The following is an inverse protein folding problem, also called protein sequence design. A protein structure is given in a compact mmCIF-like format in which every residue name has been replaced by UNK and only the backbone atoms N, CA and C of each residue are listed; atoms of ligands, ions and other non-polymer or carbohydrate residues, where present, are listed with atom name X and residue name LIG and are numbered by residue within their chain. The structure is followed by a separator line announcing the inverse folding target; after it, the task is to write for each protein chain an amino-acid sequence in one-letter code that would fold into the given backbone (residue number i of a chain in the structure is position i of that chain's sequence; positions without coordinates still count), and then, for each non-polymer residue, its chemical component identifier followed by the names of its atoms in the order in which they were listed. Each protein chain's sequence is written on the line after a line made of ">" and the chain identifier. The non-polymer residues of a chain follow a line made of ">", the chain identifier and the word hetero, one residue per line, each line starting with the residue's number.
data_IF_996339281440
#
_entry.id   IF_996339281440
#
_cell.length_a   1.000
_cell.length_b   1.000
_cell.length_c   1.000
_cell.angle_alpha   90.00
_cell.angle_beta   90.00
_cell.angle_gamma   90.00
#
_symmetry.space_group_name_H-M   'P 1'
#
loop_
_entity.id
_entity.type
_entity.pdbx_description
1 polymer ?
#
# COMPACT_ATOMS: atom_id res chain seq x y z
N UNK A 1 -9.57 -36.12 -18.56
CA UNK A 1 -9.28 -35.75 -17.29
C UNK A 1 -8.32 -34.73 -16.81
N UNK A 2 -8.81 -33.64 -16.80
CA UNK A 2 -7.97 -32.31 -16.40
C UNK A 2 -7.84 -31.84 -15.08
N UNK A 3 -6.36 -32.24 -14.89
CA UNK A 3 -5.92 -32.13 -13.60
C UNK A 3 -6.14 -30.74 -12.87
N UNK A 4 -7.41 -30.05 -11.85
CA UNK A 4 -7.52 -28.87 -11.70
C UNK A 4 -6.08 -28.87 -10.92
N UNK A 5 -5.51 -27.88 -11.33
CA UNK A 5 -4.11 -27.76 -10.37
C UNK A 5 -4.99 -26.67 -9.26
N UNK A 6 -4.70 -27.46 -7.88
CA UNK A 6 -5.01 -26.57 -6.51
C UNK A 6 -4.08 -25.18 -6.83
N UNK A 7 -5.12 -24.57 -6.38
CA UNK A 7 -4.43 -22.91 -6.06
C UNK A 7 -4.17 -23.14 -4.54
N UNK A 8 -3.03 -23.19 -4.55
CA UNK A 8 -2.43 -23.25 -3.32
C UNK A 8 -2.66 -21.67 -2.43
N UNK A 9 -3.45 -21.15 -1.81
CA UNK A 9 -3.61 -19.73 -1.08
C UNK A 9 -1.95 -19.80 -0.02
N UNK A 10 -1.57 -18.77 -1.28
CA UNK A 10 0.57 -18.42 -0.50
C UNK A 10 0.01 -18.15 1.44
N UNK A 11 0.72 -18.49 1.94
CA UNK A 11 1.07 -18.02 3.05
C UNK A 11 1.43 -16.53 3.31
N UNK A 12 0.40 -16.04 3.98
CA UNK A 12 0.78 -14.84 4.36
C UNK A 12 1.94 -14.50 4.47
N UNK A 13 2.94 -13.37 3.76
CA UNK A 13 3.94 -12.54 4.16
C UNK A 13 4.01 -11.14 4.67
N UNK A 14 4.45 -11.29 6.12
CA UNK A 14 4.17 -10.27 6.70
C UNK A 14 5.58 -9.54 7.32
N UNK A 15 7.08 -10.55 7.16
CA UNK A 15 8.48 -9.88 7.12
C UNK A 15 8.50 -9.06 6.20
N UNK A 16 8.93 -7.90 6.47
CA UNK A 16 9.10 -6.74 5.61
C UNK A 16 10.22 -6.68 4.77
N UNK A 17 11.05 -7.40 5.66
CA UNK A 17 12.82 -8.09 4.52
C UNK A 17 12.41 -9.06 3.45
N UNK A 18 11.56 -9.33 3.86
CA UNK A 18 11.40 -10.84 3.26
C UNK A 18 10.15 -10.45 1.75
N UNK A 19 9.70 -9.15 2.18
CA UNK A 19 8.70 -8.44 1.04
C UNK A 19 9.68 -7.77 0.23
N UNK A 20 10.60 -7.17 1.19
CA UNK A 20 11.48 -6.34 0.21
C UNK A 20 12.31 -6.78 -1.02
N UNK A 21 12.76 -8.55 -0.37
CA UNK A 21 13.38 -9.44 -1.22
C UNK A 21 12.21 -9.68 -1.93
N UNK A 22 11.38 -10.19 -1.94
CA UNK A 22 10.34 -10.84 -3.07
C UNK A 22 10.20 -9.68 -4.47
N UNK A 23 9.93 -8.66 -3.81
CA UNK A 23 9.93 -7.66 -4.31
C UNK A 23 10.67 -7.33 -5.49
N UNK A 24 12.23 -7.36 -5.03
CA UNK A 24 12.90 -6.81 -5.82
C UNK A 24 12.97 -8.52 -6.86
N UNK A 25 13.10 -9.68 -6.57
CA UNK A 25 13.23 -10.68 -7.27
C UNK A 25 12.27 -10.82 -8.51
N UNK A 26 10.65 -10.24 -7.84
CA UNK A 26 9.63 -10.39 -8.66
C UNK A 26 9.44 -9.36 -9.27
N UNK A 27 10.24 -8.22 -9.63
CA UNK A 27 10.38 -7.00 -10.27
C UNK A 27 10.18 -6.99 -11.93
N UNK A 28 10.44 -7.52 -12.32
CA UNK A 28 10.71 -7.69 -13.59
C UNK A 28 9.08 -8.56 -14.35
N UNK A 29 8.57 -9.37 -13.26
CA UNK A 29 7.38 -10.32 -12.86
C UNK A 29 6.04 -9.00 -12.96
N UNK A 30 6.31 -8.24 -12.02
CA UNK A 30 5.26 -7.51 -11.79
C UNK A 30 5.16 -6.21 -13.23
N UNK A 31 6.18 -5.97 -14.01
CA UNK A 31 6.05 -4.91 -14.74
C UNK A 31 5.66 -5.90 -16.14
N UNK A 32 5.82 -7.16 -16.59
CA UNK A 32 4.83 -8.52 -17.34
C UNK A 32 3.47 -8.49 -16.91
N UNK A 33 3.30 -8.34 -15.67
CA UNK A 33 1.92 -8.34 -15.28
C UNK A 33 1.36 -7.04 -15.47
N UNK A 34 1.72 -5.87 -14.87
CA UNK A 34 1.07 -4.81 -15.24
C UNK A 34 0.85 -4.38 -16.93
N UNK A 35 1.70 -4.92 -18.04
CA UNK A 35 1.74 -4.76 -19.29
C UNK A 35 0.12 -5.70 -19.51
N UNK A 36 0.24 -6.95 -19.08
CA UNK A 36 -0.78 -7.56 -19.17
C UNK A 36 -2.14 -7.33 -18.54
N UNK A 37 -2.27 -6.62 -17.41
CA UNK A 37 -3.53 -6.35 -16.93
C UNK A 37 -4.08 -4.98 -17.86
N UNK A 38 -3.22 -4.21 -18.60
CA UNK A 38 -3.33 -2.97 -19.17
C UNK A 38 -4.02 -3.35 -20.51
N UNK A 39 -4.07 -4.81 -20.95
CA UNK A 39 -4.55 -5.42 -22.20
C UNK A 39 -5.90 -5.94 -21.85
N UNK A 40 -5.80 -6.81 -20.58
CA UNK A 40 -6.65 -7.92 -20.10
C UNK A 40 -6.85 -7.94 -19.06
N UNK A 41 -6.98 -6.65 -18.35
CA UNK A 41 -7.75 -7.01 -17.15
C UNK A 41 -8.88 -7.61 -17.28
N UNK A 42 -10.14 -7.96 -16.44
CA UNK A 42 -11.17 -8.02 -16.60
C UNK A 42 -12.36 -6.89 -16.04
N UNK A 43 -13.24 -7.35 -16.89
CA UNK A 43 -14.40 -6.00 -16.39
C UNK A 43 -14.38 -5.06 -15.12
N UNK A 44 -14.39 -5.90 -14.09
CA UNK A 44 -14.60 -6.07 -12.44
C UNK A 44 -12.94 -6.10 -12.15
N UNK A 45 -12.07 -5.87 -12.65
CA UNK A 45 -10.68 -5.53 -11.92
C UNK A 45 -10.84 -4.90 -10.76
N UNK A 46 -11.45 -4.12 -10.42
CA UNK A 46 -11.56 -2.73 -9.10
C UNK A 46 -12.79 -3.45 -8.35
N UNK A 47 -13.24 -4.38 -8.17
CA UNK A 47 -14.15 -4.89 -7.37
C UNK A 47 -13.05 -6.03 -6.95
N UNK A 48 -12.53 -7.04 -7.74
CA UNK A 48 -12.34 -7.84 -7.54
C UNK A 48 -10.51 -7.73 -6.62
N UNK A 49 -10.31 -6.04 -6.82
CA UNK A 49 -8.70 -5.79 -6.48
C UNK A 49 -9.18 -5.38 -4.65
N UNK A 50 -10.54 -4.70 -4.81
CA UNK A 50 -11.17 -4.38 -3.28
C UNK A 50 -11.18 -5.84 -2.69
N UNK A 51 -11.98 -6.74 -3.02
CA UNK A 51 -11.88 -7.84 -2.26
C UNK A 51 -11.15 -8.45 -1.47
N UNK A 52 -9.71 -8.09 -2.37
CA UNK A 52 -8.52 -8.69 -1.99
C UNK A 52 -8.00 -8.18 -0.84
N UNK A 53 -7.98 -6.52 -1.33
CA UNK A 53 -7.87 -5.79 -0.27
C UNK A 53 -8.40 -5.64 1.31
N UNK A 54 -9.62 -5.40 1.22
CA UNK A 54 -10.70 -6.14 2.52
C UNK A 54 -9.84 -7.04 3.20
N UNK A 55 -10.37 -8.43 2.46
CA UNK A 55 -9.19 -9.87 2.83
C UNK A 55 -7.78 -9.44 3.36
N UNK A 56 -6.86 -8.78 3.56
CA UNK A 56 -5.76 -8.55 3.69
C UNK A 56 -5.68 -7.32 4.49
N UNK A 57 -6.82 -6.63 5.07
CA UNK A 57 -7.05 -5.67 5.94
C UNK A 57 -7.57 -6.37 7.35
N UNK A 58 -8.41 -7.44 6.84
CA UNK A 58 -8.73 -8.30 7.87
C UNK A 58 -7.69 -8.79 8.72
N UNK A 59 -6.81 -9.51 7.24
CA UNK A 59 -5.63 -10.71 8.34
C UNK A 59 -4.48 -9.78 8.69
N UNK A 60 -3.80 -8.49 8.47
CA UNK A 60 -3.07 -8.25 9.18
C UNK A 60 -3.02 -6.62 9.35
N UNK A 61 -3.04 -6.41 10.87
CA UNK A 61 -2.60 -5.43 11.31
C UNK A 61 -1.75 -4.34 10.99
N UNK A 62 -2.71 -2.98 10.57
CA UNK A 62 -1.63 -2.05 9.93
C UNK A 62 -1.03 -1.27 11.24
N UNK A 63 -1.51 -1.41 12.03
CA UNK A 63 -1.07 -0.98 13.50
C UNK A 63 0.47 -1.16 13.66
N UNK A 64 0.47 -2.58 13.80
CA UNK A 64 1.41 -3.49 14.19
C UNK A 64 2.71 -3.38 13.68
N UNK A 65 2.40 -2.84 12.03
CA UNK A 65 3.35 -2.89 10.67
C UNK A 65 3.94 -1.30 10.64
N UNK A 66 3.04 -0.39 10.82
CA UNK A 66 4.36 0.87 10.50
C UNK A 66 4.81 1.67 9.42
N UNK A 67 5.06 -0.01 8.47
CA UNK A 67 5.96 0.38 7.53
C UNK A 67 5.84 1.87 6.77
N UNK A 68 4.67 1.98 6.27
CA UNK A 68 4.70 3.31 5.63
C UNK A 68 5.01 4.63 6.17
N UNK A 69 4.77 4.37 7.52
CA UNK A 69 5.04 5.35 8.60
C UNK A 69 6.45 5.91 8.38
N UNK A 70 7.41 4.73 8.39
CA UNK A 70 8.48 4.67 8.47
C UNK A 70 9.53 5.14 7.16
N UNK A 71 8.81 5.15 5.93
CA UNK A 71 9.41 4.91 4.67
C UNK A 71 8.75 5.88 3.85
N UNK A 72 7.54 6.47 3.98
CA UNK A 72 7.27 7.12 2.79
C UNK A 72 6.97 9.14 3.22
N UNK A 73 7.42 9.41 2.11
CA UNK A 73 7.39 10.97 2.30
C UNK A 73 5.54 11.12 1.72
N UNK A 74 4.75 11.81 2.84
CA UNK A 74 3.90 11.38 2.41
C UNK A 74 3.04 13.18 2.44
N UNK A 75 2.04 14.00 0.91
CA UNK A 75 1.93 15.00 1.18
C UNK A 75 0.31 15.16 1.80
N UNK A 76 0.02 15.72 2.46
CA UNK A 76 -0.95 16.47 3.08
C UNK A 76 -1.91 17.34 2.49
N UNK A 77 -2.96 17.26 2.44
CA UNK A 77 -3.87 18.48 2.47
C UNK A 77 -3.76 19.67 3.04
N UNK A 78 -3.67 21.04 2.90
CA UNK A 78 -3.86 22.32 3.95
C UNK A 78 -4.63 21.90 4.99
N UNK A 79 -6.12 21.75 4.95
CA UNK A 79 -6.54 21.50 5.90
C UNK A 79 -6.18 20.38 6.62
N UNK A 80 -5.71 19.35 6.75
CA UNK A 80 -5.01 18.42 7.34
C UNK A 80 -3.97 18.80 7.61
N UNK A 81 -2.72 19.74 7.51
CA UNK A 81 -1.82 20.29 8.12
C UNK A 81 -2.20 20.86 9.47
N UNK A 82 -3.37 21.80 8.87
CA UNK A 82 -3.97 22.29 10.72
C UNK A 82 -4.65 21.31 11.24
N UNK A 83 -4.85 20.49 10.95
CA UNK A 83 -5.51 19.80 11.94
C UNK A 83 -4.07 19.10 12.53
N UNK A 84 -3.14 18.35 12.15
CA UNK A 84 -2.28 17.68 12.51
C UNK A 84 -1.62 18.60 13.53
N UNK A 85 -0.80 19.99 13.14
CA UNK A 85 -0.30 20.94 13.85
C UNK A 85 -1.19 21.02 15.22
N UNK A 86 -2.39 21.02 15.07
CA UNK A 86 -3.15 21.58 16.16
C UNK A 86 -3.28 20.77 16.98
N UNK A 87 -3.22 19.53 16.78
CA UNK A 87 -3.32 18.07 17.43
C UNK A 87 -1.65 18.27 18.01
N UNK A 88 -0.83 18.06 17.51
CA UNK A 88 0.71 18.19 18.42
C UNK A 88 1.24 19.16 19.25
N UNK A 89 0.01 20.42 19.08
CA UNK A 89 0.63 21.70 20.17
C UNK A 89 1.12 22.59 19.26
N UNK A 90 1.62 22.78 17.89
CA UNK A 90 2.45 23.80 17.28
C UNK A 90 2.16 24.81 16.20
N UNK A 91 2.26 25.54 15.78
CA UNK A 91 1.96 26.18 14.56
C UNK A 91 2.18 25.22 13.43
N UNK A 92 1.70 25.85 12.17
CA UNK A 92 1.88 25.32 11.14
C UNK A 92 3.03 25.06 10.15
N UNK A 93 3.80 26.38 10.54
CA UNK A 93 4.95 26.85 10.28
C UNK A 93 6.37 26.40 10.82
N UNK A 94 5.95 25.86 11.89
CA UNK A 94 6.68 25.14 12.92
C UNK A 94 6.96 23.83 12.26
N UNK A 95 5.05 22.72 12.35
CA UNK A 95 5.23 21.65 11.38
C UNK A 95 5.96 21.52 10.10
N UNK A 96 5.67 22.41 9.43
CA UNK A 96 6.41 22.40 7.87
C UNK A 96 7.78 22.36 8.06
N UNK A 97 8.33 23.19 8.72
CA UNK A 97 9.88 23.48 9.12
C UNK A 97 10.42 22.78 9.85
N UNK A 98 9.96 21.48 10.58
CA UNK A 98 10.77 20.46 11.18
C UNK A 98 10.31 19.69 10.77
N UNK A 99 9.56 18.87 9.99
CA UNK A 99 9.12 17.22 9.84
C UNK A 99 8.93 17.57 7.92
N UNK A 100 8.79 18.35 7.45
CA UNK A 100 8.74 18.12 5.84
C UNK A 100 9.60 18.71 4.88
N UNK A 101 9.72 18.41 4.09
CA UNK A 101 10.61 18.89 2.79
C UNK A 101 9.92 18.65 1.37
N UNK A 102 10.49 19.46 0.34
CA UNK A 102 9.52 19.64 -0.75
C UNK A 102 8.05 19.64 -0.61
N UNK A 103 7.18 19.82 0.33
CA UNK A 103 5.71 19.84 0.45
C UNK A 103 5.61 18.77 1.10
N UNK A 104 6.31 17.55 1.46
CA UNK A 104 5.81 16.14 1.89
C UNK A 104 6.20 16.73 2.97
N UNK A 105 5.55 15.56 3.90
CA UNK A 105 6.44 14.73 5.70
C UNK A 105 6.98 14.18 4.93
N UNK A 106 8.37 14.42 5.77
CA UNK A 106 9.45 13.16 5.58
C UNK A 106 9.56 11.89 6.97
N UNK A 107 9.84 10.89 6.38
CA UNK A 107 9.81 10.08 7.25
C UNK A 107 11.06 9.71 8.54
N UNK A 108 11.38 9.23 9.87
CA UNK A 108 9.90 8.57 9.81
C UNK A 108 8.81 9.72 10.21
N UNK A 109 7.64 9.45 10.27
CA UNK A 109 6.44 10.15 10.09
C UNK A 109 6.47 11.04 12.04
N UNK A 110 6.18 12.15 11.81
CA UNK A 110 6.34 12.72 13.64
C UNK A 110 5.24 12.09 13.94
N UNK A 111 3.90 12.08 13.76
CA UNK A 111 2.78 11.40 14.52
C UNK A 111 3.38 9.88 14.74
N UNK A 112 4.26 9.25 14.31
CA UNK A 112 4.35 7.61 15.09
C UNK A 112 5.15 7.99 16.05
N UNK A 113 4.61 7.40 17.41
CA UNK A 113 5.12 7.02 18.73
C UNK A 113 5.52 5.16 18.50
N UNK A 114 6.41 4.68 18.33
CA UNK A 114 6.71 3.36 18.80
C UNK A 114 6.50 2.76 17.28
N UNK A 115 4.98 2.25 17.43
CA UNK A 115 4.75 1.11 16.15
C UNK A 115 3.13 2.31 15.89
N UNK A 116 2.68 2.82 17.03
CA UNK A 116 1.56 3.46 16.98
C UNK A 116 1.18 4.73 16.49
N UNK A 117 0.22 5.48 15.77
CA UNK A 117 0.19 6.03 15.27
C UNK A 117 -0.46 7.38 15.95
N UNK A 118 -0.11 8.57 16.59
CA UNK A 118 -1.08 8.97 17.86
C UNK A 118 -2.18 10.04 17.13
N UNK A 119 -2.48 9.87 16.26
CA UNK A 119 -3.57 10.66 15.56
C UNK A 119 -4.17 9.39 15.01
N UNK A 120 -4.02 8.32 14.62
CA UNK A 120 -4.73 7.05 14.19
C UNK A 120 -5.96 7.41 13.71
N UNK A 121 -6.92 7.96 14.48
CA UNK A 121 -8.60 7.67 14.40
C UNK A 121 -8.81 9.07 13.42
N UNK A 122 -7.72 10.07 13.38
CA UNK A 122 -7.87 11.46 13.01
C UNK A 122 -6.92 11.63 11.84
N UNK A 123 -6.11 10.01 11.04
CA UNK A 123 -5.22 10.37 10.13
C UNK A 123 -6.12 10.76 8.95
N UNK A 124 -4.79 11.82 8.12
CA UNK A 124 -5.29 12.10 6.83
C UNK A 124 -5.83 10.97 5.80
N UNK A 125 -6.76 11.51 4.70
CA UNK A 125 -7.51 10.43 3.92
C UNK A 125 -6.21 9.88 3.32
N UNK A 126 -4.90 10.29 2.42
CA UNK A 126 -4.13 9.81 2.10
C UNK A 126 -3.54 8.30 3.03
N UNK A 127 -3.36 8.08 4.49
CA UNK A 127 -3.21 7.58 5.51
C UNK A 127 -3.92 6.79 5.48
N UNK A 128 -5.48 6.94 5.46
CA UNK A 128 -6.75 5.92 5.23
C UNK A 128 -6.83 5.28 4.36
N UNK A 129 -6.53 5.23 3.13
CA UNK A 129 -6.70 5.01 2.17
C UNK A 129 -5.53 4.10 1.58
N UNK A 130 -4.27 4.23 2.15
CA UNK A 130 -3.19 3.56 1.94
C UNK A 130 -3.73 2.01 2.34
N UNK A 131 -2.58 1.06 1.51
CA UNK A 131 -2.25 1.29 0.07
C UNK A 131 -2.82 1.27 -1.16
N UNK A 132 -4.30 2.29 -0.82
CA UNK A 132 -4.68 2.85 -2.37
C UNK A 132 -5.45 1.51 -3.06
N UNK A 133 -5.48 0.51 -2.52
CA UNK A 133 -5.98 -0.58 -3.77
C UNK A 133 -7.48 -0.14 -4.24
N UNK A 134 -8.09 0.62 -3.08
CA UNK A 134 -9.76 0.41 -2.85
C UNK A 134 -9.98 1.56 -4.08
N UNK A 135 -9.24 2.69 -4.54
CA UNK A 135 -9.49 3.42 -5.37
C UNK A 135 -9.76 3.33 -6.50
N UNK A 136 -10.61 3.87 -7.29
CA UNK A 136 -11.19 3.12 -8.91
C UNK A 136 -9.96 3.48 -9.76
N UNK A 137 -10.10 2.81 -11.08
CA UNK A 137 -9.18 2.77 -12.01
C UNK A 137 -7.94 2.39 -11.38
N UNK A 138 -7.74 0.57 -11.47
CA UNK A 138 -6.98 0.41 -10.37
C UNK A 138 -5.57 -0.03 -11.59
N UNK A 139 -6.19 -0.41 -13.26
CA UNK A 139 -5.04 -0.48 -13.93
C UNK A 139 -4.32 0.96 -14.60
N UNK A 140 -4.97 1.75 -14.43
CA UNK A 140 -4.31 2.76 -14.56
C UNK A 140 -3.25 3.56 -13.53
N UNK A 141 -3.66 3.09 -12.36
CA UNK A 141 -2.35 3.54 -11.01
C UNK A 141 -1.46 2.07 -10.60
N UNK A 142 -1.40 1.27 -11.81
CA UNK A 142 -0.46 0.05 -11.35
C UNK A 142 1.11 0.32 -10.95
N UNK A 143 1.81 1.43 -11.77
CA UNK A 143 2.80 2.06 -11.09
C UNK A 143 2.93 2.22 -9.59
N UNK A 144 2.29 2.90 -9.16
CA UNK A 144 2.47 3.49 -7.97
C UNK A 144 1.97 1.95 -6.88
N UNK A 145 0.95 1.29 -7.17
CA UNK A 145 0.50 -0.12 -6.66
C UNK A 145 1.71 -0.75 -6.64
N UNK A 146 2.45 -1.46 -7.85
CA UNK A 146 3.90 -1.76 -7.69
C UNK A 146 4.99 -0.99 -6.69
N UNK A 147 4.94 0.06 -6.50
CA UNK A 147 5.79 1.08 -5.51
C UNK A 147 5.28 0.06 -4.37
N UNK A 148 4.22 0.29 -3.95
CA UNK A 148 3.40 0.27 -2.81
C UNK A 148 3.69 -1.12 -2.13
N UNK A 149 3.33 -2.70 -3.74
CA UNK A 149 3.94 -3.65 -3.09
C UNK A 149 5.31 -4.02 -2.17
N UNK A 150 6.09 -3.27 -2.63
CA UNK A 150 7.20 -3.69 -2.14
C UNK A 150 7.71 -3.13 -0.57
N UNK A 151 6.79 -1.84 0.07
CA UNK A 151 6.99 -1.49 1.13
C UNK A 151 5.31 -2.03 1.81
N UNK A 152 4.19 -2.18 1.69
CA UNK A 152 3.07 -2.83 2.48
C UNK A 152 2.61 -4.37 2.47
N UNK A 153 2.94 -5.12 3.60
CA UNK A 153 2.04 -6.15 3.28
C UNK A 153 0.71 -6.62 2.81
N UNK A 154 -0.38 -5.76 3.06
CA UNK A 154 -1.61 -5.77 2.63
C UNK A 154 -1.40 -5.44 1.22
N UNK A 155 -0.82 -4.86 0.54
CA UNK A 155 -0.11 -4.80 -1.39
C UNK A 155 0.45 -5.77 -1.79
N UNK A 156 1.54 -5.82 -0.59
CA UNK A 156 2.03 -7.43 -1.41
C UNK A 156 1.00 -8.73 -1.78
N UNK A 157 1.22 -9.31 -0.75
CA UNK A 157 -0.24 -10.13 -0.73
C UNK A 157 -1.35 -10.18 -1.61
N UNK A 158 -1.97 -8.76 -1.51
CA UNK A 158 -3.02 -8.83 -2.63
C UNK A 158 -2.97 -8.87 -3.77
N UNK A 159 -1.70 -8.35 -4.07
CA UNK A 159 -0.77 -8.31 -5.56
C UNK A 159 -0.19 -10.00 -6.39
N UNK A 160 0.14 -10.08 -5.48
CA UNK A 160 0.27 -12.23 -5.59
C UNK A 160 -0.98 -13.00 -5.40
N UNK A 161 -2.36 -12.97 -4.82
CA UNK A 161 -3.19 -13.19 -5.10
C UNK A 161 -3.68 -13.37 -6.14
N UNK A 162 -3.87 -11.75 -6.59
CA UNK A 162 -3.87 -10.89 -8.17
C UNK A 162 -3.79 -12.03 -9.19
N UNK A 163 -2.66 -11.90 -8.90
CA UNK A 163 -1.38 -13.02 -10.21
C UNK A 163 -2.13 -14.43 -9.88
N UNK A 164 -2.07 -15.04 -9.08
CA UNK A 164 -2.82 -16.23 -8.75
C UNK A 164 -4.09 -16.80 -9.58
N UNK A 165 -4.77 -15.62 -9.22
CA UNK A 165 -5.91 -15.53 -9.53
C UNK A 165 -6.71 -15.65 -10.60
N UNK A 166 -5.94 -14.62 -11.58
CA UNK A 166 -6.04 -14.21 -13.05
C UNK A 166 -5.47 -15.78 -13.49
N UNK A 167 -4.65 -16.55 -13.28
CA UNK A 167 -3.92 -17.19 -13.95
C UNK A 167 -3.10 -16.63 -15.38
N UNK A 168 -2.65 -15.20 -15.28
CA UNK A 168 -2.04 -14.74 -16.23
C UNK A 168 -0.76 -15.63 -16.89
N UNK A 169 -0.46 -15.65 -18.06
CA UNK A 169 0.59 -16.33 -18.43
C UNK A 169 1.44 -16.00 -17.64
N UNK A 170 2.88 -16.57 -17.22
CA UNK A 170 3.56 -16.22 -16.49
C UNK A 170 5.23 -16.36 -17.66
N UNK A 171 5.82 -15.91 -17.29
CA UNK A 171 7.67 -16.09 -18.58
C UNK A 171 7.95 -17.01 -18.34
#
# INVERSE_FOLDING_TARGET
>A
MKLQKQVTVPKIEIDLSRIKQLSQEHGDENWEFRSWLKQYAPDDIDGLVKTLSQKYFALIDCMQCANCCRSLHVEFKKSELHAIAKTLGQSIEAFQKQSMSEGKVNPPCPMLNGKLCSIYENRPDVCRSYPHLEQPEFTSRLIGVIDNVAICPIAFNAFEELKAKLAWPRP
#
